data_IF_176626375128
#
_entry.id   IF_176626375128
#
_cell.length_a   1.000
_cell.length_b   1.000
_cell.length_c   1.000
_cell.angle_alpha   90.00
_cell.angle_beta   90.00
_cell.angle_gamma   90.00
#
_symmetry.space_group_name_H-M   'P 1'
#
loop_
_entity.id
_entity.type
_entity.pdbx_description
1 polymer ?
#
# COMPACT_ATOMS: atom_id res chain seq x y z
N UNK A 1 -5.59 -4.47 -28.92
CA UNK A 1 -4.09 -4.74 -27.98
C UNK A 1 -4.48 -6.24 -27.83
N UNK A 2 -3.38 -7.10 -27.83
CA UNK A 2 -3.48 -8.83 -27.37
C UNK A 2 -4.08 -8.80 -26.04
N UNK A 3 -5.04 -9.26 -26.00
CA UNK A 3 -5.65 -9.65 -24.55
C UNK A 3 -4.99 -10.47 -23.93
N UNK A 4 -3.57 -11.58 -23.98
CA UNK A 4 -3.20 -12.08 -23.72
C UNK A 4 -1.80 -11.37 -22.68
N UNK A 5 -1.50 -10.22 -23.66
CA UNK A 5 -0.21 -9.18 -22.87
C UNK A 5 -0.86 -8.90 -22.01
N UNK A 6 -1.95 -8.64 -21.91
CA UNK A 6 -2.85 -7.72 -20.77
C UNK A 6 -3.08 -8.36 -18.97
N UNK A 7 -3.24 -9.98 -19.38
CA UNK A 7 -3.05 -10.77 -18.33
C UNK A 7 -1.96 -11.16 -17.90
N UNK A 8 -0.95 -11.46 -18.46
CA UNK A 8 0.51 -11.89 -17.89
C UNK A 8 0.94 -10.22 -17.22
N UNK A 9 0.55 -9.60 -17.70
CA UNK A 9 1.19 -7.60 -16.94
C UNK A 9 0.36 -8.01 -15.59
N UNK A 10 -0.87 -8.33 -15.74
CA UNK A 10 -1.75 -8.18 -14.67
C UNK A 10 -0.76 -9.36 -13.42
N UNK A 11 -0.87 -10.54 -13.64
CA UNK A 11 -0.40 -11.76 -12.85
C UNK A 11 1.34 -11.30 -12.50
N UNK A 12 1.98 -10.90 -13.23
CA UNK A 12 3.00 -10.31 -12.84
C UNK A 12 3.32 -8.89 -11.93
N UNK A 13 2.22 -8.37 -12.18
CA UNK A 13 1.81 -7.08 -11.43
C UNK A 13 1.42 -7.55 -9.84
N UNK A 14 0.14 -8.31 -9.88
CA UNK A 14 0.17 -8.92 -8.53
C UNK A 14 1.45 -10.09 -7.77
N UNK A 15 2.07 -10.47 -8.63
CA UNK A 15 3.03 -11.27 -7.90
C UNK A 15 3.82 -10.39 -7.16
N UNK A 16 4.34 -9.52 -8.08
CA UNK A 16 5.39 -8.13 -7.44
C UNK A 16 4.47 -7.14 -6.02
N UNK A 17 3.52 -7.30 -5.85
CA UNK A 17 2.36 -6.58 -5.10
C UNK A 17 2.32 -7.62 -3.86
N UNK A 18 2.28 -8.89 -4.40
CA UNK A 18 2.33 -9.92 -2.56
C UNK A 18 3.88 -9.98 -2.58
N UNK A 19 5.36 -10.01 -3.27
CA UNK A 19 6.29 -9.90 -3.10
C UNK A 19 6.98 -8.72 -2.27
N UNK A 20 6.27 -7.60 -2.73
CA UNK A 20 6.18 -6.13 -1.92
C UNK A 20 6.04 -6.17 -0.94
N UNK A 21 4.69 -6.56 -0.26
CA UNK A 21 4.25 -6.82 1.23
C UNK A 21 4.69 -7.35 1.89
N UNK A 22 5.15 -8.71 1.68
CA UNK A 22 5.81 -9.76 2.22
C UNK A 22 7.24 -9.36 2.55
N UNK A 23 7.98 -8.63 2.10
CA UNK A 23 9.38 -8.22 1.96
C UNK A 23 9.11 -6.69 3.50
N UNK A 24 7.78 -6.48 2.92
CA UNK A 24 7.97 -5.08 4.06
C UNK A 24 7.29 -5.76 5.62
N UNK A 25 6.29 -6.26 5.57
CA UNK A 25 6.07 -7.53 7.18
C UNK A 25 7.43 -8.10 7.44
N UNK A 26 8.26 -8.77 6.81
CA UNK A 26 9.28 -9.09 7.27
C UNK A 26 10.23 -8.27 7.50
N UNK A 27 10.45 -7.07 7.12
CA UNK A 27 11.45 -5.93 7.42
C UNK A 27 11.08 -5.69 8.94
N UNK A 28 9.40 -5.18 8.77
CA UNK A 28 8.82 -4.69 10.01
C UNK A 28 9.14 -5.93 11.46
N UNK A 29 9.08 -7.08 10.75
CA UNK A 29 9.28 -7.55 11.89
C UNK A 29 10.90 -8.05 12.91
N UNK A 30 11.84 -7.73 11.39
CA UNK A 30 13.14 -7.52 11.77
C UNK A 30 13.17 -6.53 12.88
N UNK A 31 12.78 -5.31 12.24
CA UNK A 31 12.76 -3.90 13.34
C UNK A 31 12.23 -4.29 14.24
N UNK A 32 11.00 -4.86 14.85
CA UNK A 32 10.79 -5.24 15.98
C UNK A 32 11.64 -5.71 16.88
N UNK A 33 12.30 -6.53 16.62
CA UNK A 33 13.16 -7.92 16.87
C UNK A 33 14.48 -6.73 16.98
N UNK A 34 15.08 -6.21 16.84
CA UNK A 34 16.04 -5.09 16.81
C UNK A 34 15.30 -3.99 17.96
N UNK A 35 14.18 -4.38 18.33
CA UNK A 35 14.54 -3.11 19.37
C UNK A 35 13.24 -1.91 19.14
N UNK A 36 13.05 -1.80 17.82
CA UNK A 36 12.15 -0.83 17.55
C UNK A 36 10.83 -0.74 17.59
N UNK A 37 10.36 0.39 17.98
CA UNK A 37 8.78 0.04 18.70
C UNK A 37 7.66 0.96 17.86
N UNK A 38 7.48 -0.14 17.06
CA UNK A 38 6.61 -0.11 15.84
C UNK A 38 4.56 -0.72 16.67
N UNK A 39 4.52 0.02 16.60
CA UNK A 39 2.43 -0.21 16.44
C UNK A 39 1.54 -1.54 15.97
N UNK A 40 1.19 -1.92 17.11
CA UNK A 40 1.14 -3.37 16.54
C UNK A 40 -0.22 -3.87 15.67
N UNK A 41 -1.21 -2.88 15.54
CA UNK A 41 -1.64 -2.33 14.49
C UNK A 41 -1.28 -2.04 13.44
N UNK A 42 0.11 -1.20 13.07
CA UNK A 42 0.48 -1.27 12.10
C UNK A 42 0.93 -2.87 11.46
N UNK A 43 1.71 -3.50 12.42
CA UNK A 43 2.08 -4.44 11.63
C UNK A 43 0.93 -5.79 11.23
N UNK A 44 0.00 -5.62 11.96
CA UNK A 44 -1.72 -6.57 11.57
C UNK A 44 -1.74 -5.66 10.39
N UNK A 45 -2.34 -4.29 9.57
CA UNK A 45 -2.52 -3.80 8.19
C UNK A 45 -1.69 -4.81 7.69
N UNK A 46 -0.29 -4.64 7.61
CA UNK A 46 0.78 -4.85 6.44
C UNK A 46 0.65 -6.69 6.06
N UNK A 47 -0.05 -7.34 7.41
CA UNK A 47 -0.13 -8.71 7.33
C UNK A 47 -1.12 -8.98 6.38
N UNK A 48 -2.64 -8.36 6.76
CA UNK A 48 -3.73 -8.07 5.74
C UNK A 48 -3.99 -7.69 4.67
N UNK A 49 -2.90 -6.95 4.30
CA UNK A 49 -2.48 -6.10 3.00
C UNK A 49 -1.51 -7.55 2.31
N UNK A 50 -0.74 -8.09 2.59
CA UNK A 50 -0.13 -9.56 2.12
C UNK A 50 -0.54 -10.53 1.71
N UNK A 51 -2.07 -11.06 2.90
CA UNK A 51 -3.01 -12.21 2.41
C UNK A 51 -3.95 -11.70 1.32
N UNK A 52 -4.57 -10.35 1.15
CA UNK A 52 -5.18 -9.72 0.30
C UNK A 52 -4.57 -9.74 -1.50
N UNK A 53 -2.99 -9.64 -0.66
CA UNK A 53 -2.51 -9.28 -2.50
C UNK A 53 -2.71 -11.08 -2.87
N UNK A 54 -1.92 -12.03 -1.89
CA UNK A 54 -2.59 -13.38 -2.58
C UNK A 54 -3.67 -13.75 -3.01
N UNK A 55 -4.85 -13.36 -2.31
CA UNK A 55 -6.25 -13.43 -2.96
C UNK A 55 -6.08 -13.37 -4.27
N UNK A 56 -5.96 -11.64 -4.33
CA UNK A 56 -5.79 -11.26 -5.52
C UNK A 56 -5.00 -11.83 -6.82
N UNK A 57 -4.44 -12.05 -6.65
CA UNK A 57 -3.37 -13.17 -7.78
C UNK A 57 -4.25 -14.55 -8.05
N UNK A 58 -4.28 -15.32 -6.80
CA UNK A 58 -5.39 -16.46 -7.45
C UNK A 58 -6.57 -16.14 -7.87
N UNK A 59 -7.13 -14.84 -8.27
CA UNK A 59 -8.50 -14.71 -8.26
C UNK A 59 -8.53 -14.63 -9.90
N UNK A 60 -9.68 -15.97 -10.30
CA UNK A 60 -9.66 -16.30 -11.85
C UNK A 60 -10.29 -15.18 -12.50
N UNK A 61 -10.04 -15.34 -13.33
CA UNK A 61 -10.16 -14.06 -14.69
C UNK A 61 -12.09 -14.44 -14.94
N UNK A 62 -12.75 -13.65 -14.28
CA UNK A 62 -13.96 -13.45 -14.44
C UNK A 62 -14.39 -11.95 -14.24
N UNK A 63 -15.95 -12.22 -14.65
CA UNK A 63 -16.69 -11.16 -14.82
C UNK A 63 -16.41 -10.29 -14.00
N UNK A 64 -16.38 -10.18 -12.77
CA UNK A 64 -16.51 -9.47 -11.32
C UNK A 64 -14.97 -9.26 -11.40
N UNK A 65 -13.88 -9.64 -11.83
CA UNK A 65 -12.58 -9.55 -11.84
C UNK A 65 -12.18 -8.11 -12.76
N UNK A 66 -12.98 -8.39 -14.11
CA UNK A 66 -12.65 -7.49 -14.77
C UNK A 66 -13.14 -5.57 -14.81
N UNK A 67 -14.17 -6.22 -14.17
CA UNK A 67 -14.96 -4.56 -13.63
C UNK A 67 -14.36 -4.02 -12.86
N UNK A 68 -13.83 -4.76 -11.97
CA UNK A 68 -13.19 -4.00 -10.73
C UNK A 68 -11.35 -3.87 -10.78
N UNK A 69 -10.64 -4.76 -11.80
CA UNK A 69 -9.67 -4.47 -12.07
C UNK A 69 -8.87 -3.05 -12.48
N UNK A 70 -9.29 -2.68 -13.13
CA UNK A 70 -9.16 -0.82 -13.78
C UNK A 70 -8.81 -0.21 -12.72
N UNK A 71 -9.92 0.23 -11.64
CA UNK A 71 -10.41 0.36 -10.22
C UNK A 71 -9.18 0.31 -9.39
N UNK A 72 -8.96 -1.50 -9.40
CA UNK A 72 -7.28 -1.24 -8.37
C UNK A 72 -6.00 -0.81 -8.71
N UNK A 73 -5.96 -1.22 -10.48
CA UNK A 73 -4.46 -0.62 -10.75
C UNK A 73 -4.76 0.84 -10.50
N UNK A 74 -5.60 1.33 -10.40
CA UNK A 74 -5.94 3.01 -10.22
C UNK A 74 -5.69 2.85 -8.82
N UNK A 75 -5.90 2.03 -8.13
CA UNK A 75 -5.72 2.92 -6.75
C UNK A 75 -4.38 1.99 -6.09
N UNK A 76 -3.56 1.13 -6.51
CA UNK A 76 -2.33 0.58 -6.40
C UNK A 76 -1.27 1.60 -6.77
N UNK A 77 -1.58 2.39 -8.07
CA UNK A 77 -0.78 3.50 -8.77
C UNK A 77 -1.18 3.95 -7.51
N UNK A 78 -2.01 4.74 -6.89
CA UNK A 78 -2.04 5.87 -6.37
C UNK A 78 -1.02 5.52 -4.75
N UNK A 79 -1.30 4.34 -4.61
CA UNK A 79 -0.86 3.81 -3.18
C UNK A 79 1.03 3.73 -3.26
N UNK A 80 1.34 3.65 -4.45
CA UNK A 80 2.71 3.43 -4.71
C UNK A 80 3.37 4.67 -4.90
N UNK A 81 2.59 6.04 -4.92
CA UNK A 81 2.82 7.31 -5.04
C UNK A 81 2.81 7.89 -3.46
N UNK A 82 1.81 7.16 -2.95
CA UNK A 82 1.67 7.58 -1.08
C UNK A 82 3.08 6.96 -0.57
N UNK A 83 2.83 5.80 -0.86
CA UNK A 83 4.59 4.99 -0.33
C UNK A 83 5.66 5.48 -0.27
N UNK A 84 5.86 6.10 -1.62
CA UNK A 84 7.02 7.11 -2.19
C UNK A 84 7.65 8.64 -1.09
N UNK A 85 6.14 9.06 -0.98
CA UNK A 85 5.98 10.16 -0.17
C UNK A 85 6.63 9.73 1.33
N UNK A 86 5.65 8.44 1.62
CA UNK A 86 6.24 8.13 3.01
C UNK A 86 7.32 7.59 3.58
N UNK A 87 7.54 6.98 2.63
CA UNK A 87 9.28 6.49 2.56
C UNK A 87 10.07 7.70 2.63
N UNK A 88 10.31 9.00 1.82
CA UNK A 88 10.98 10.06 1.77
C UNK A 88 10.99 10.39 3.44
N UNK A 89 9.68 10.87 3.66
CA UNK A 89 9.35 11.10 4.99
C UNK A 89 9.88 10.80 6.04
N UNK A 90 10.17 9.11 6.06
CA UNK A 90 9.95 8.43 7.11
C UNK A 90 11.98 8.73 7.38
N UNK A 91 12.83 8.34 5.90
CA UNK A 91 14.29 8.95 5.56
C UNK A 91 14.72 10.24 6.33
N UNK A 92 13.83 11.31 6.23
CA UNK A 92 14.33 12.43 6.71
C UNK A 92 14.13 12.51 7.91
N UNK A 93 13.29 12.31 8.65
CA UNK A 93 12.75 11.54 10.30
C UNK A 93 14.03 10.81 10.66
N UNK A 94 14.67 9.89 10.43
CA UNK A 94 15.63 9.06 10.74
C UNK A 94 17.16 9.72 10.81
N UNK A 95 17.39 10.19 9.63
CA UNK A 95 18.50 11.68 9.68
C UNK A 95 18.40 12.52 10.58
N UNK A 96 17.57 13.13 11.08
CA UNK A 96 17.51 13.81 11.93
C UNK A 96 17.49 13.51 13.27
N UNK A 97 17.02 12.04 13.84
CA UNK A 97 17.36 11.27 14.56
C UNK A 97 18.69 11.11 14.47
N UNK A 98 19.46 10.63 13.66
CA UNK A 98 21.17 10.48 13.76
C UNK A 98 21.88 11.75 13.72
N UNK A 99 21.29 12.64 13.48
CA UNK A 99 22.33 14.22 13.61
C UNK A 99 22.04 14.32 14.68
N UNK A 100 20.75 14.59 15.70
CA UNK A 100 20.57 14.92 17.18
C UNK A 100 21.88 13.87 17.75
N UNK A 101 21.87 12.90 17.35
CA UNK A 101 22.74 11.49 18.45
C UNK A 101 24.17 11.61 18.30
N UNK A 102 24.65 12.05 16.98
CA UNK A 102 25.77 11.82 16.64
C UNK A 102 26.60 13.40 16.45
N UNK A 103 27.43 13.51 17.17
CA UNK A 103 28.08 14.94 16.86
C UNK A 103 29.21 14.82 15.37
N UNK A 104 28.75 15.75 14.57
CA UNK A 104 29.66 16.15 13.93
C UNK A 104 29.42 17.37 13.39
N UNK A 105 30.09 18.47 13.12
CA UNK A 105 29.39 19.58 12.31
C UNK A 105 29.74 19.04 10.51
N UNK A 106 28.59 19.08 9.74
CA UNK A 106 28.67 18.43 8.36
C UNK A 106 28.01 19.42 7.75
N UNK A 107 28.07 20.68 7.00
CA UNK A 107 27.38 21.37 6.18
C UNK A 107 26.74 20.61 4.93
N UNK A 108 25.46 20.33 4.77
CA UNK A 108 25.03 19.94 3.95
C UNK A 108 23.76 20.91 3.52
N UNK A 109 24.04 21.93 2.60
CA UNK A 109 23.04 22.76 2.11
C UNK A 109 22.24 22.22 0.93
N UNK A 110 21.46 21.63 1.18
CA UNK A 110 20.32 21.30 0.44
C UNK A 110 19.10 22.18 1.11
N UNK A 111 19.77 23.62 0.99
CA UNK A 111 18.26 24.23 0.74
C UNK A 111 17.60 24.18 -0.41
N UNK A 112 16.24 23.38 -0.40
CA UNK A 112 15.35 23.17 -1.72
C UNK A 112 14.00 23.06 -0.98
N UNK A 113 12.93 23.42 -1.46
CA UNK A 113 11.86 23.60 -1.15
C UNK A 113 10.70 21.81 -1.19
N UNK A 114 11.83 21.19 -1.58
CA UNK A 114 11.37 19.57 -1.74
C UNK A 114 11.96 19.32 -0.37
N UNK A 115 13.00 19.23 0.20
CA UNK A 115 13.57 18.89 1.91
C UNK A 115 12.43 19.52 2.59
N UNK A 116 12.11 20.73 2.53
CA UNK A 116 11.21 21.35 3.41
C UNK A 116 9.67 20.71 3.78
N UNK A 117 9.25 20.18 2.20
CA UNK A 117 7.83 19.77 1.81
C UNK A 117 7.87 18.27 2.57
N UNK A 118 8.74 17.42 2.29
CA UNK A 118 8.49 16.32 2.45
C UNK A 118 8.91 15.93 4.15
N UNK A 119 9.66 16.87 4.68
CA UNK A 119 9.62 17.14 6.61
C UNK A 119 8.76 17.05 7.18
N UNK A 120 7.70 18.08 6.44
CA UNK A 120 6.33 18.09 7.27
C UNK A 120 5.01 17.12 7.52
N UNK A 121 5.16 16.37 8.55
CA UNK A 121 4.09 15.20 8.79
C UNK A 121 2.87 15.68 7.95
N UNK A 122 2.39 17.61 8.12
CA UNK A 122 1.22 17.74 7.56
C UNK A 122 1.17 17.32 6.01
N UNK A 123 2.40 18.01 4.67
CA UNK A 123 2.08 17.49 3.95
C UNK A 123 1.69 16.02 3.22
N UNK A 124 2.42 14.65 3.87
CA UNK A 124 1.90 13.43 3.56
C UNK A 124 0.59 13.22 3.86
N UNK A 125 -0.11 13.86 5.50
CA UNK A 125 -1.69 13.26 5.58
C UNK A 125 -2.57 13.41 4.77
N UNK A 126 -2.53 14.63 4.11
CA UNK A 126 -3.64 14.89 2.90
C UNK A 126 -3.72 13.90 1.84
N UNK A 127 -2.47 12.92 1.30
CA UNK A 127 -2.15 12.08 0.81
C UNK A 127 -2.50 10.66 1.15
N UNK A 128 -2.55 10.09 2.32
CA UNK A 128 -3.44 9.27 3.21
C UNK A 128 -4.49 9.51 3.18
N UNK A 129 -4.79 10.76 3.77
CA UNK A 129 -6.36 10.86 3.81
C UNK A 129 -7.29 10.68 2.63
N UNK A 130 -6.60 10.86 1.24
CA UNK A 130 -7.37 10.48 0.33
C UNK A 130 -7.17 8.86 -0.21
N UNK A 131 -5.63 8.51 0.30
CA UNK A 131 -5.80 6.49 0.09
C UNK A 131 -6.89 5.90 0.84
N UNK A 132 -7.44 6.67 2.14
CA UNK A 132 -8.18 5.73 2.94
C UNK A 132 -9.37 6.14 2.42
N UNK A 133 -9.98 7.26 1.36
CA UNK A 133 -11.09 7.79 0.70
C UNK A 133 -11.10 5.97 -0.13
N UNK A 134 -10.25 6.40 -1.02
CA UNK A 134 -10.26 5.39 -2.35
C UNK A 134 -10.52 4.12 -1.52
N UNK A 135 -9.74 3.88 -0.54
CA UNK A 135 -9.84 2.62 -0.17
C UNK A 135 -11.43 2.25 0.56
N UNK A 136 -12.20 2.96 1.22
CA UNK A 136 -13.95 3.31 0.94
C UNK A 136 -14.44 2.81 -0.07
N UNK A 137 -14.18 3.93 -0.99
CA UNK A 137 -14.84 3.50 -2.35
C UNK A 137 -14.21 2.03 -3.38
N UNK A 138 -13.42 1.53 -2.82
CA UNK A 138 -13.19 0.02 -3.43
C UNK A 138 -14.11 -0.50 -2.50
N UNK A 139 -14.02 -0.89 -1.28
CA UNK A 139 -14.92 -1.43 -0.50
C UNK A 139 -16.70 -1.46 -0.91
N UNK A 140 -16.93 -0.22 -1.48
CA UNK A 140 -18.07 0.19 -1.70
C UNK A 140 -18.59 -0.32 -3.26
N UNK A 141 -17.44 -0.37 -4.08
CA UNK A 141 -17.39 -0.89 -5.35
C UNK A 141 -17.87 -2.08 -5.02
N UNK A 142 -17.13 -2.94 -4.77
CA UNK A 142 -16.88 -4.49 -4.32
C UNK A 142 -18.66 -4.68 -3.96
N UNK A 143 -18.99 -4.05 -2.79
CA UNK A 143 -20.08 -4.62 -2.41
C UNK A 143 -21.35 -4.52 -3.32
N UNK A 144 -21.18 -3.66 -4.29
CA UNK A 144 -22.11 -3.84 -5.19
C UNK A 144 -22.26 -4.73 -5.90
N UNK A 145 -20.78 -5.02 -6.42
CA UNK A 145 -20.35 -6.20 -7.40
C UNK A 145 -20.86 -7.41 -6.42
N UNK A 146 -20.99 -7.39 -5.17
CA UNK A 146 -21.13 -8.79 -4.28
C UNK A 146 -23.13 -9.02 -4.55
N UNK A 147 -23.52 -7.82 -4.81
CA UNK A 147 -25.10 -8.05 -5.16
C UNK A 147 -25.84 -8.63 -6.42
N UNK A 148 -24.79 -9.11 -6.86
CA UNK A 148 -24.90 -9.17 -8.37
C UNK A 148 -24.62 -10.79 -9.18
N UNK A 149 -26.52 -11.22 -9.46
CA UNK A 149 -26.47 -12.11 -9.44
C UNK A 149 -25.29 -13.13 -10.12
N UNK A 150 -24.06 -12.63 -10.89
CA UNK A 150 -22.98 -13.17 -11.67
C UNK A 150 -21.99 -13.80 -10.46
N UNK A 151 -21.93 -13.24 -9.28
CA UNK A 151 -20.84 -12.87 -8.07
C UNK A 151 -21.09 -14.08 -7.36
N UNK A 152 -20.56 -15.34 -7.87
CA UNK A 152 -20.05 -16.69 -6.52
C UNK A 152 -19.05 -16.32 -5.73
N UNK A 153 -18.00 -15.80 -6.14
CA UNK A 153 -16.99 -15.69 -6.01
C UNK A 153 -16.44 -15.25 -4.38
N UNK A 154 -15.84 -16.17 -3.54
CA UNK A 154 -15.55 -15.53 -2.16
C UNK A 154 -14.66 -14.72 -1.96
N UNK A 155 -13.89 -14.62 -3.17
CA UNK A 155 -12.31 -13.93 -2.83
C UNK A 155 -13.22 -12.07 -2.74
N UNK A 156 -14.23 -11.92 -3.17
CA UNK A 156 -15.50 -10.55 -3.34
C UNK A 156 -15.24 -10.70 -1.71
N UNK A 157 -16.20 -11.35 -0.96
CA UNK A 157 -16.56 -11.39 0.22
C UNK A 157 -15.01 -10.90 1.29
N UNK A 158 -14.03 -11.73 1.09
CA UNK A 158 -12.79 -11.77 1.35
C UNK A 158 -12.37 -10.45 1.37
N UNK A 159 -11.92 -9.55 0.07
CA UNK A 159 -11.59 -8.18 -0.01
C UNK A 159 -13.13 -7.32 1.03
N UNK A 160 -13.75 -7.25 0.66
CA UNK A 160 -14.90 -6.65 1.17
C UNK A 160 -14.62 -6.56 2.95
N UNK A 161 -14.25 -8.01 3.50
CA UNK A 161 -13.85 -7.98 4.78
C UNK A 161 -12.82 -7.47 5.63
N UNK A 162 -11.41 -7.43 4.43
CA UNK A 162 -10.25 -7.16 4.68
C UNK A 162 -10.29 -5.15 4.49
N UNK A 163 -11.26 -4.70 3.89
CA UNK A 163 -11.64 -3.25 3.65
C UNK A 163 -12.56 -2.78 4.78
N UNK A 164 -12.66 -3.58 5.85
CA UNK A 164 -13.77 -3.08 6.96
C UNK A 164 -12.73 -3.46 8.16
N UNK A 165 -11.80 -3.92 8.13
CA UNK A 165 -10.62 -4.45 9.14
C UNK A 165 -9.82 -3.36 9.36
N UNK A 166 -9.19 -2.68 8.00
CA UNK A 166 -8.40 -1.49 7.78
C UNK A 166 -8.92 -0.39 8.22
#
# INVERSE_FOLDING_TARGET
>A
GNPLNHRVLDIVFHFLLVWYYCTLTIRERILIANGSRIKGWWNIYHFISTVCASILLIWPSSTSYDKFRDQFMLFSLYLNIVHCIQYQYQVGCLYKLHALGQRHPMDITVDGFMSWMFRRMTFTLPFLFGAYIFELYNAYSLYYISRQSYCHEWQVSSFIISGLLV
#
